data_IF_317479289976
#
_entry.id   IF_317479289976
#
_cell.length_a   1.000
_cell.length_b   1.000
_cell.length_c   1.000
_cell.angle_alpha   90.00
_cell.angle_beta   90.00
_cell.angle_gamma   90.00
#
_symmetry.space_group_name_H-M   'P 1'
#
loop_
_entity.id
_entity.type
_entity.pdbx_description
1 polymer ?
#
# COMPACT_ATOMS: atom_id res chain seq x y z
N UNK A 1 -2.74 -8.73 15.33
CA UNK A 1 -1.80 -8.65 16.25
C UNK A 1 -0.50 -7.70 16.54
N UNK A 2 0.20 -8.10 15.25
CA UNK A 2 1.40 -7.31 15.06
C UNK A 2 1.81 -5.88 14.18
N UNK A 3 0.66 -5.14 14.19
CA UNK A 3 1.18 -3.69 13.60
C UNK A 3 0.39 -2.41 14.67
N UNK A 4 -0.26 -2.58 15.75
CA UNK A 4 -0.77 -1.82 16.31
C UNK A 4 0.06 -1.20 17.40
N UNK A 5 0.51 -0.75 17.79
CA UNK A 5 1.52 -0.65 19.24
C UNK A 5 0.79 -0.04 20.44
N UNK A 6 -0.65 0.02 20.45
CA UNK A 6 -1.28 0.30 21.99
C UNK A 6 -2.21 -0.87 21.98
N UNK A 7 -2.06 -1.13 23.32
CA UNK A 7 -3.29 -2.43 23.09
C UNK A 7 -4.72 -2.15 23.57
N UNK A 8 -5.06 -0.54 23.68
CA UNK A 8 -5.84 0.08 23.39
C UNK A 8 -6.77 0.04 22.17
N UNK A 9 -6.01 0.25 21.03
CA UNK A 9 -6.00 0.42 19.67
C UNK A 9 -6.37 -0.87 19.47
N UNK A 10 -5.84 -2.03 19.88
CA UNK A 10 -5.99 -3.16 19.37
C UNK A 10 -7.16 -3.78 19.86
N UNK A 11 -7.79 -3.33 21.10
CA UNK A 11 -9.54 -3.47 21.57
C UNK A 11 -10.24 -2.77 20.54
N UNK A 12 -10.07 -1.63 20.04
CA UNK A 12 -10.58 -1.14 18.93
C UNK A 12 -11.05 -1.35 17.97
N UNK A 13 -10.07 -2.14 17.44
CA UNK A 13 -9.83 -2.47 15.96
C UNK A 13 -10.62 -3.74 16.25
N UNK A 14 -10.50 -4.70 17.06
CA UNK A 14 -11.04 -6.11 17.70
C UNK A 14 -12.40 -5.84 18.01
N UNK A 15 -12.73 -4.42 18.34
CA UNK A 15 -14.67 -4.21 18.37
C UNK A 15 -14.87 -3.30 17.56
N UNK A 16 -14.36 -2.93 16.31
CA UNK A 16 -14.95 -2.47 15.23
C UNK A 16 -14.94 -3.42 14.21
N UNK A 17 -14.01 -4.64 14.11
CA UNK A 17 -14.28 -5.51 13.43
C UNK A 17 -15.77 -6.34 12.60
N UNK A 18 -16.31 -6.71 13.95
CA UNK A 18 -17.46 -7.29 13.95
C UNK A 18 -18.72 -6.30 13.48
N UNK A 19 -18.49 -5.05 13.47
CA UNK A 19 -19.45 -4.15 12.67
C UNK A 19 -19.30 -3.94 11.57
N UNK A 20 -18.04 -3.90 10.80
CA UNK A 20 -17.61 -3.75 9.61
C UNK A 20 -17.78 -4.71 9.12
N UNK A 21 -17.62 -6.18 9.08
CA UNK A 21 -18.57 -7.57 8.86
C UNK A 21 -19.67 -7.63 8.75
N UNK A 22 -20.51 -7.05 10.19
CA UNK A 22 -21.85 -7.05 9.77
C UNK A 22 -22.54 -6.00 8.31
N UNK A 23 -21.59 -5.06 8.52
CA UNK A 23 -22.21 -4.05 7.15
C UNK A 23 -21.83 -4.47 5.67
N UNK A 24 -20.62 -5.76 5.90
CA UNK A 24 -20.81 -5.99 4.57
C UNK A 24 -21.91 -7.12 4.23
N UNK A 25 -22.58 -7.43 3.26
CA UNK A 25 -23.63 -8.50 2.93
C UNK A 25 -23.03 -9.91 3.15
N UNK A 26 -23.50 -10.80 3.29
CA UNK A 26 -23.23 -12.26 3.96
C UNK A 26 -22.84 -13.21 2.74
N UNK A 27 -23.24 -12.69 1.32
CA UNK A 27 -22.53 -13.27 0.36
C UNK A 27 -20.97 -12.73 -0.44
N UNK A 28 -21.09 -11.34 -0.42
CA UNK A 28 -19.73 -10.87 -0.48
C UNK A 28 -18.37 -11.10 0.36
N UNK A 29 -19.08 -10.82 1.99
CA UNK A 29 -18.03 -11.30 2.70
C UNK A 29 -17.49 -12.98 2.63
N UNK A 30 -18.32 -13.78 2.11
CA UNK A 30 -18.45 -15.52 1.74
C UNK A 30 -17.76 -15.51 0.68
N UNK A 31 -17.86 -14.64 -0.10
CA UNK A 31 -17.03 -14.77 -1.31
C UNK A 31 -15.75 -14.08 -1.34
N UNK A 32 -15.25 -13.08 -0.39
CA UNK A 32 -13.99 -12.33 0.07
C UNK A 32 -13.03 -13.76 0.47
N UNK A 33 -14.21 -14.06 1.79
CA UNK A 33 -13.34 -15.01 2.63
C UNK A 33 -13.21 -16.55 1.28
N UNK A 34 -13.90 -16.93 0.62
CA UNK A 34 -13.24 -17.90 -0.71
C UNK A 34 -11.92 -17.49 -0.91
N UNK A 35 -12.34 -16.26 -1.73
CA UNK A 35 -11.08 -15.97 -2.81
C UNK A 35 -9.75 -15.86 -1.82
N UNK A 36 -9.89 -15.62 -0.67
CA UNK A 36 -8.25 -15.70 0.25
C UNK A 36 -8.12 -17.28 0.94
N UNK A 37 -8.96 -17.93 0.91
CA UNK A 37 -9.00 -19.11 0.81
C UNK A 37 -8.28 -19.68 -0.27
N UNK A 38 -8.86 -19.43 -1.68
CA UNK A 38 -8.18 -20.05 -2.73
C UNK A 38 -6.68 -19.47 -3.21
N UNK A 39 -6.25 -18.12 -2.84
CA UNK A 39 -5.34 -17.35 -2.65
C UNK A 39 -4.29 -17.57 -1.79
N UNK A 40 -4.46 -19.35 -0.82
CA UNK A 40 -3.78 -19.63 0.08
C UNK A 40 -3.44 -18.73 1.34
N UNK A 41 -4.03 -17.27 1.28
CA UNK A 41 -3.94 -16.51 2.06
C UNK A 41 -4.66 -16.32 3.74
N UNK A 42 -5.50 -17.84 3.81
CA UNK A 42 -6.11 -18.32 4.95
C UNK A 42 -6.31 -19.64 5.48
N UNK A 43 -6.39 -19.67 6.71
CA UNK A 43 -6.34 -21.26 6.70
C UNK A 43 -7.56 -21.10 7.71
N UNK A 44 -8.14 -22.34 7.86
CA UNK A 44 -9.65 -22.41 8.45
C UNK A 44 -9.20 -23.24 10.01
N UNK A 45 -9.15 -23.31 11.04
CA UNK A 45 -9.61 -24.34 11.96
C UNK A 45 -10.46 -24.76 12.61
N UNK A 46 -10.44 -25.28 12.93
CA UNK A 46 -11.76 -26.21 13.77
C UNK A 46 -11.26 -25.85 15.19
N UNK A 47 -12.12 -25.62 15.88
CA UNK A 47 -12.07 -25.39 17.46
C UNK A 47 -12.34 -26.39 17.95
N UNK A 48 -12.49 -27.21 19.06
CA UNK A 48 -12.60 -27.98 19.82
C UNK A 48 -14.12 -28.23 20.24
N UNK A 49 -15.01 -26.58 20.11
CA UNK A 49 -16.44 -26.54 20.53
C UNK A 49 -16.98 -26.44 18.66
N UNK A 50 -16.75 -27.09 17.92
CA UNK A 50 -16.97 -26.68 16.87
C UNK A 50 -16.97 -25.37 16.29
N UNK A 51 -16.46 -24.61 16.48
CA UNK A 51 -16.41 -23.11 15.84
C UNK A 51 -15.28 -23.05 15.00
N UNK A 52 -15.21 -21.94 13.61
CA UNK A 52 -14.19 -22.26 13.05
C UNK A 52 -13.52 -21.12 12.86
N UNK A 53 -12.18 -20.87 13.21
CA UNK A 53 -11.32 -19.91 13.45
C UNK A 53 -10.78 -19.75 11.82
N UNK A 54 -10.89 -18.52 11.46
CA UNK A 54 -9.87 -18.21 10.03
C UNK A 54 -8.86 -17.38 10.58
N UNK A 55 -8.38 -17.83 10.47
CA UNK A 55 -6.61 -17.57 10.68
C UNK A 55 -5.90 -16.95 9.30
N UNK A 56 -4.62 -16.12 9.02
CA UNK A 56 -3.57 -16.14 8.13
C UNK A 56 -2.57 -16.89 7.97
N UNK A 57 -2.05 -17.90 7.11
CA UNK A 57 -1.46 -18.60 6.47
C UNK A 57 -0.13 -17.95 6.76
N UNK A 58 0.50 -18.89 6.65
CA UNK A 58 2.11 -18.25 6.49
C UNK A 58 2.50 -17.69 5.18
N UNK A 59 1.85 -17.88 3.95
CA UNK A 59 1.79 -16.80 2.72
C UNK A 59 0.78 -15.90 3.43
N UNK A 60 -0.16 -16.05 3.88
CA UNK A 60 -0.90 -14.78 4.66
C UNK A 60 -0.50 -13.66 5.58
N UNK A 61 0.37 -14.41 6.35
CA UNK A 61 1.07 -13.36 7.26
C UNK A 61 2.15 -12.85 6.35
N UNK A 62 3.09 -13.37 5.56
CA UNK A 62 4.59 -12.94 4.52
C UNK A 62 3.39 -11.74 3.71
N UNK A 63 2.92 -12.07 3.33
CA UNK A 63 1.94 -11.05 2.34
C UNK A 63 1.23 -10.04 3.24
N UNK A 64 0.58 -10.41 4.12
CA UNK A 64 0.49 -9.18 5.00
C UNK A 64 1.48 -8.60 5.46
N UNK A 65 2.55 -8.66 5.92
CA UNK A 65 4.19 -8.12 6.23
C UNK A 65 4.42 -7.34 5.34
N UNK A 66 4.29 -7.30 3.77
CA UNK A 66 5.02 -6.46 3.21
C UNK A 66 3.59 -5.54 3.20
N UNK A 67 2.78 -5.43 3.64
CA UNK A 67 1.72 -4.50 4.57
C UNK A 67 2.40 -3.74 5.34
N UNK A 68 3.88 -3.79 5.90
CA UNK A 68 4.86 -2.69 6.79
C UNK A 68 5.23 -1.70 5.95
N UNK A 69 5.57 -0.34 5.93
CA UNK A 69 5.77 0.43 5.52
C UNK A 69 7.55 0.55 5.36
N UNK A 70 7.23 -0.10 6.61
CA UNK A 70 8.96 -0.29 6.64
C UNK A 70 9.90 -0.96 6.17
N UNK A 71 9.07 -1.94 5.43
CA UNK A 71 9.73 -2.49 4.77
C UNK A 71 9.55 -2.58 2.56
N UNK A 72 8.98 -1.29 2.61
CA UNK A 72 8.65 -1.04 1.30
C UNK A 72 9.81 -0.71 0.60
N UNK A 73 10.29 -1.24 -0.53
CA UNK A 73 11.66 -1.32 -1.52
C UNK A 73 11.20 -1.27 -2.59
N UNK A 74 11.85 -0.39 -3.69
CA UNK A 74 12.12 -0.46 -5.10
C UNK A 74 13.19 -1.36 -5.34
N UNK A 75 13.18 -2.07 -6.31
CA UNK A 75 14.08 -2.95 -6.97
C UNK A 75 14.85 -1.97 -8.08
N UNK A 76 16.16 -1.84 -7.70
CA UNK A 76 16.86 -0.49 -8.62
C UNK A 76 17.87 -1.78 -9.33
N UNK A 77 16.82 -1.21 -10.59
CA UNK A 77 17.52 -2.44 -11.99
C UNK A 77 19.55 -1.90 -12.06
N UNK A 78 20.04 -2.62 -12.78
CA UNK A 78 20.95 -2.48 -13.36
C UNK A 78 21.27 -1.35 -14.47
N UNK A 79 20.25 -1.29 -15.41
CA UNK A 79 19.84 -0.15 -16.18
C UNK A 79 18.46 0.13 -16.33
N UNK A 80 18.77 1.20 -16.44
CA UNK A 80 17.40 2.24 -16.86
C UNK A 80 16.60 2.21 -17.94
N UNK A 81 14.92 1.97 -17.74
CA UNK A 81 14.29 1.52 -19.24
C UNK A 81 14.18 3.02 -19.88
N UNK A 82 14.68 4.49 -19.58
CA UNK A 82 14.60 5.49 -20.05
C UNK A 82 13.23 6.11 -19.69
N UNK A 83 12.18 5.83 -18.78
CA UNK A 83 11.11 5.88 -18.44
C UNK A 83 11.21 6.38 -17.56
N UNK A 84 10.52 7.76 -17.21
CA UNK A 84 10.23 8.65 -15.71
C UNK A 84 8.75 8.09 -15.30
N UNK A 85 9.03 7.84 -13.91
CA UNK A 85 7.53 7.58 -13.05
C UNK A 85 7.47 8.70 -12.45
N UNK A 86 6.56 9.26 -12.39
CA UNK A 86 6.13 10.47 -12.12
C UNK A 86 4.13 10.08 -11.22
N UNK A 87 4.44 10.86 -10.42
CA UNK A 87 3.18 10.31 -9.41
C UNK A 87 2.35 12.02 -8.98
N UNK A 88 1.44 12.04 -9.69
CA UNK A 88 0.40 13.44 -9.02
C UNK A 88 -0.37 13.25 -7.97
N UNK A 89 -1.22 14.19 -7.81
CA UNK A 89 -1.86 13.64 -6.31
C UNK A 89 -2.58 14.91 -5.94
N UNK A 90 -4.09 15.00 -6.09
CA UNK A 90 -4.56 16.02 -5.67
C UNK A 90 -5.91 15.66 -4.34
N UNK A 91 -5.01 15.31 -2.99
CA UNK A 91 -6.10 14.96 -1.91
C UNK A 91 -6.32 15.92 -1.27
N UNK A 92 -7.94 15.48 -0.97
CA UNK A 92 -8.66 16.67 -0.51
C UNK A 92 -8.16 16.98 1.25
N UNK A 93 -8.61 18.33 1.42
CA UNK A 93 -7.51 18.94 2.58
C UNK A 93 -8.08 18.27 4.27
N UNK A 94 -9.36 17.46 4.03
CA UNK A 94 -10.34 16.77 5.20
C UNK A 94 -9.01 14.92 5.57
N UNK A 95 -8.23 15.57 4.10
CA UNK A 95 -7.27 13.81 4.35
C UNK A 95 -5.96 14.32 4.18
N UNK A 96 -5.30 15.72 4.89
CA UNK A 96 -4.57 16.12 5.03
C UNK A 96 -3.44 15.18 5.81
N UNK A 97 -3.75 14.67 6.60
CA UNK A 97 -2.48 13.33 7.34
C UNK A 97 -2.40 12.53 6.55
N UNK A 98 -3.29 12.06 6.10
CA UNK A 98 -2.63 10.97 4.48
C UNK A 98 -2.14 11.33 3.51
N UNK A 99 -2.33 13.05 3.26
CA UNK A 99 -1.37 13.56 2.20
C UNK A 99 0.10 13.34 2.64
N UNK A 100 0.26 13.95 4.41
CA UNK A 100 1.52 14.43 4.67
C UNK A 100 2.14 12.77 4.55
N UNK A 101 1.55 11.95 4.88
CA UNK A 101 2.44 10.89 5.25
C UNK A 101 2.72 9.93 3.99
N UNK A 102 1.49 10.35 3.13
CA UNK A 102 2.37 9.75 1.66
C UNK A 102 3.17 10.50 1.20
N UNK A 103 3.47 11.96 1.46
CA UNK A 103 4.34 12.47 0.97
C UNK A 103 5.85 11.78 1.22
N UNK A 104 5.45 11.68 3.04
CA UNK A 104 7.24 11.09 3.90
C UNK A 104 7.27 10.19 3.14
N UNK A 105 6.31 9.12 2.81
CA UNK A 105 7.41 7.50 2.31
C UNK A 105 7.51 7.85 0.98
N UNK A 106 6.85 8.27 0.36
CA UNK A 106 7.59 9.09 -1.38
C UNK A 106 8.79 9.29 -0.88
N UNK A 107 8.97 10.31 -0.31
CA UNK A 107 10.48 11.01 -0.19
C UNK A 107 11.27 10.06 0.42
N UNK A 108 11.22 9.37 1.62
CA UNK A 108 11.66 8.01 2.06
C UNK A 108 12.10 6.95 0.69
N UNK A 109 11.41 6.66 -0.07
CA UNK A 109 11.69 6.07 -1.46
C UNK A 109 12.76 6.43 -2.23
N UNK A 110 13.28 8.01 -1.96
CA UNK A 110 14.23 8.47 -3.18
C UNK A 110 13.40 9.22 -3.87
N UNK A 111 12.01 9.42 -4.20
CA UNK A 111 12.08 10.65 -5.16
C UNK A 111 12.08 11.84 -5.19
N UNK A 112 11.99 12.61 -6.05
CA UNK A 112 12.37 13.93 -6.63
C UNK A 112 10.75 14.80 -6.09
N UNK A 113 10.79 16.08 -5.41
CA UNK A 113 9.41 16.66 -5.71
C UNK A 113 9.79 17.84 -6.57
N UNK A 114 9.31 17.33 -7.87
CA UNK A 114 8.86 18.48 -9.26
C UNK A 114 8.27 19.71 -8.74
N UNK A 115 6.84 19.54 -7.74
CA UNK A 115 6.39 20.73 -7.51
C UNK A 115 5.20 19.99 -6.00
N UNK A 116 4.67 20.70 -5.11
CA UNK A 116 3.78 20.30 -4.01
C UNK A 116 2.76 18.80 -4.08
N UNK A 117 2.72 18.49 -5.04
CA UNK A 117 1.73 17.34 -5.91
C UNK A 117 2.31 16.26 -6.79
N UNK A 118 3.75 16.62 -7.46
CA UNK A 118 4.22 15.57 -8.65
C UNK A 118 5.65 15.23 -8.02
N UNK A 119 5.57 13.83 -7.72
CA UNK A 119 6.68 13.26 -7.63
C UNK A 119 7.43 12.63 -8.76
N UNK A 120 8.65 12.65 -9.09
CA UNK A 120 9.39 11.85 -10.16
C UNK A 120 10.47 10.65 -9.43
N UNK A 121 10.66 9.43 -10.18
CA UNK A 121 11.79 8.71 -9.92
C UNK A 121 12.16 7.93 -11.00
N UNK A 122 13.05 7.33 -11.55
CA UNK A 122 13.35 6.57 -13.11
C UNK A 122 13.15 5.10 -12.80
N UNK A 123 12.99 4.66 -11.72
CA UNK A 123 12.95 3.01 -11.68
C UNK A 123 11.37 2.64 -11.44
N UNK A 124 11.12 1.58 -12.29
CA UNK A 124 9.22 1.02 -11.55
C UNK A 124 9.59 1.09 -10.18
N UNK A 125 8.74 1.34 -9.64
CA UNK A 125 8.27 1.57 -8.39
C UNK A 125 6.75 1.17 -8.36
N UNK A 126 5.83 0.65 -9.14
CA UNK A 126 4.53 0.67 -9.19
C UNK A 126 3.96 0.09 -8.11
N UNK A 127 4.35 -1.48 -7.75
CA UNK A 127 3.99 -1.99 -6.49
C UNK A 127 3.89 -1.36 -5.05
N UNK A 128 5.18 -0.31 -4.79
CA UNK A 128 5.66 0.14 -3.71
C UNK A 128 4.27 1.50 -3.32
N UNK A 129 4.09 1.67 -4.87
CA UNK A 129 2.77 3.03 -4.90
C UNK A 129 1.51 2.71 -5.02
N UNK A 130 1.36 1.71 -4.89
CA UNK A 130 -0.52 0.67 -5.46
C UNK A 130 -0.56 0.49 -3.70
N UNK A 131 0.51 -0.26 -3.15
CA UNK A 131 0.71 -0.02 -1.68
C UNK A 131 0.05 0.98 -0.65
N UNK A 132 1.17 1.94 -0.63
CA UNK A 132 1.20 3.64 -0.21
C UNK A 132 -0.65 3.72 -0.50
N UNK A 133 -0.85 4.03 -1.21
CA UNK A 133 -2.21 4.59 -1.94
C UNK A 133 -3.21 3.66 -1.53
N UNK A 134 -3.15 2.68 -1.49
CA UNK A 134 -4.52 1.59 -0.90
C UNK A 134 -4.07 1.81 0.76
N UNK A 135 -2.80 1.88 0.99
CA UNK A 135 -2.57 2.12 2.91
C UNK A 135 -3.76 3.05 3.17
N UNK A 136 -3.34 4.06 2.85
CA UNK A 136 -3.25 5.45 3.13
C UNK A 136 -5.02 6.31 2.70
N UNK A 137 -5.68 4.91 2.15
CA UNK A 137 -6.54 5.54 1.24
C UNK A 137 -7.04 6.36 0.67
N UNK A 138 -6.39 6.90 -0.36
CA UNK A 138 -6.24 7.88 -0.91
C UNK A 138 -6.25 7.30 -2.63
N UNK A 139 -6.06 5.98 -2.70
CA UNK A 139 -6.19 5.64 -4.30
C UNK A 139 -7.07 6.55 -5.17
N UNK A 140 -7.94 6.75 -5.11
CA UNK A 140 -8.83 7.88 -5.84
C UNK A 140 -8.53 9.22 -6.44
N UNK A 141 -7.33 9.69 -5.23
CA UNK A 141 -6.84 11.03 -5.75
C UNK A 141 -5.48 11.08 -6.26
N UNK A 142 -4.76 9.91 -6.29
CA UNK A 142 -4.07 9.72 -7.09
C UNK A 142 -3.33 8.99 -8.26
N UNK A 143 -2.58 9.77 -9.36
CA UNK A 143 -2.67 9.35 -10.84
C UNK A 143 -0.63 9.16 -10.87
N UNK A 144 -0.81 7.58 -11.54
CA UNK A 144 0.65 7.34 -11.24
C UNK A 144 0.96 7.23 -12.99
N UNK A 145 2.02 7.83 -13.37
CA UNK A 145 2.87 8.15 -15.12
C UNK A 145 3.98 7.75 -15.14
N UNK A 146 3.34 6.76 -16.39
CA UNK A 146 4.87 6.61 -16.79
C UNK A 146 5.17 6.88 -18.61
N UNK A 147 6.63 8.08 -18.13
CA UNK A 147 6.49 9.29 -19.44
C UNK A 147 7.94 8.57 -20.20
N UNK A 148 7.75 8.09 -21.35
CA UNK A 148 9.09 8.15 -22.18
C UNK A 148 10.04 9.51 -22.30
N UNK A 149 9.17 10.23 -22.12
CA UNK A 149 10.11 12.07 -22.91
C UNK A 149 9.45 12.81 -21.76
N UNK A 150 10.70 13.56 -21.83
CA UNK A 150 10.27 15.04 -20.61
C UNK A 150 11.08 15.91 -21.26
N UNK A 151 10.83 17.22 -21.56
CA UNK A 151 11.82 18.08 -21.70
C UNK A 151 12.46 18.63 -20.64
N UNK A 152 13.69 18.96 -20.77
CA UNK A 152 14.39 19.67 -19.57
C UNK A 152 15.02 18.72 -18.02
N UNK A 153 15.00 17.46 -18.61
CA UNK A 153 15.23 16.62 -17.74
C UNK A 153 16.79 15.88 -17.13
N UNK A 154 17.84 17.01 -17.65
CA UNK A 154 19.43 16.54 -17.50
C UNK A 154 19.23 16.98 -15.59
N UNK A 155 18.90 17.66 -15.26
CA UNK A 155 19.36 17.63 -14.08
C UNK A 155 19.16 16.55 -13.32
N UNK A 156 17.84 16.08 -14.06
CA UNK A 156 16.88 14.89 -12.86
C UNK A 156 17.86 13.61 -13.09
N UNK A 157 18.40 13.74 -15.03
CA UNK A 157 19.49 12.46 -14.92
C UNK A 157 20.67 12.38 -14.33
N UNK A 158 21.12 13.78 -14.07
CA UNK A 158 22.73 14.14 -12.94
C UNK A 158 22.07 13.64 -11.28
N UNK A 159 21.24 13.91 -11.21
CA UNK A 159 20.46 13.81 -9.52
C UNK A 159 20.17 12.38 -8.97
N UNK A 160 19.93 11.44 -10.03
CA UNK A 160 19.89 9.82 -10.27
C UNK A 160 20.85 9.08 -10.99
N UNK A 161 22.21 9.63 -11.01
CA UNK A 161 23.27 9.05 -11.52
C UNK A 161 22.94 8.35 -13.25
N UNK A 162 22.09 8.70 -13.83
CA UNK A 162 21.62 8.36 -14.85
C UNK A 162 22.50 8.68 -16.30
#
# INVERSE_FOLDING_TARGET
LGLSPSPRTHYRILKSVPKAFKAIERNTLKRIINEFKYKRLVEFKEEKNGDITIVLSELGKKHALRYNPENISISIPTCWDKKWRIIVFDIPEKKRKARDALRFEIKKLGFFELQKSVWIYPFDCRNAIDFLVEFFEVRRYVRYLVVSEMTYDADLKLRFGL
#
